data_IF_972292613388
#
_entry.id   IF_972292613388
#
_cell.length_a   1.000
_cell.length_b   1.000
_cell.length_c   1.000
_cell.angle_alpha   90.00
_cell.angle_beta   90.00
_cell.angle_gamma   90.00
#
_symmetry.space_group_name_H-M   'P 1'
#
loop_
_entity.id
_entity.type
_entity.pdbx_description
1 polymer ?
#
# COMPACT_ATOMS: atom_id res chain seq x y z
N UNK A 1 2.97 -10.39 1.59
CA UNK A 1 2.65 -11.43 2.22
C UNK A 1 0.72 -11.31 1.77
N UNK A 2 -0.15 -12.64 2.03
CA UNK A 2 -1.16 -12.90 1.38
C UNK A 2 -2.36 -13.03 2.48
N UNK A 3 -3.20 -12.29 2.74
CA UNK A 3 -4.47 -12.02 3.63
C UNK A 3 -4.56 -13.70 3.68
N UNK A 4 -5.26 -13.62 5.23
CA UNK A 4 -6.51 -15.21 5.23
C UNK A 4 -7.62 -15.04 4.45
N UNK A 5 -7.43 -16.50 3.69
CA UNK A 5 -8.51 -16.51 2.65
C UNK A 5 -10.19 -17.25 3.31
N UNK A 6 -11.14 -17.47 2.80
CA UNK A 6 -12.41 -17.55 3.26
C UNK A 6 -13.74 -16.39 3.54
N UNK A 7 -14.92 -16.78 3.45
CA UNK A 7 -15.49 -16.07 3.77
C UNK A 7 -16.34 -16.09 5.52
N UNK A 8 -15.70 -17.09 5.79
CA UNK A 8 -15.62 -17.43 7.69
C UNK A 8 -14.23 -16.84 8.54
N UNK A 9 -13.78 -15.74 8.00
CA UNK A 9 -12.17 -15.87 8.77
C UNK A 9 -12.73 -14.79 9.80
N UNK A 10 -12.31 -15.24 11.30
CA UNK A 10 -12.35 -14.99 12.39
C UNK A 10 -12.12 -13.41 12.99
N UNK A 11 -12.32 -13.15 13.95
CA UNK A 11 -12.53 -11.03 14.15
C UNK A 11 -11.30 -11.37 14.02
N UNK A 12 -9.94 -11.82 14.45
CA UNK A 12 -8.72 -11.58 14.32
C UNK A 12 -8.02 -11.83 13.33
N UNK A 13 -8.00 -12.49 12.05
CA UNK A 13 -7.88 -12.71 11.02
C UNK A 13 -8.22 -11.72 10.03
N UNK A 14 -9.86 -11.00 10.61
CA UNK A 14 -10.61 -9.83 9.65
C UNK A 14 -9.18 -8.54 10.30
N UNK A 15 -9.17 -8.06 11.77
CA UNK A 15 -8.16 -7.14 12.04
C UNK A 15 -6.52 -7.34 11.00
N UNK A 16 -6.32 -8.67 11.20
CA UNK A 16 -4.61 -9.07 10.32
C UNK A 16 -5.29 -8.66 9.02
N UNK A 17 -5.72 -8.75 8.09
CA UNK A 17 -6.36 -8.23 6.78
C UNK A 17 -6.66 -7.21 6.37
N UNK A 18 -7.59 -6.64 7.78
CA UNK A 18 -7.69 -5.04 7.48
C UNK A 18 -6.32 -4.46 7.78
N UNK A 19 -5.30 -4.27 8.19
CA UNK A 19 -4.17 -4.07 9.01
C UNK A 19 -3.58 -3.87 7.99
N UNK A 20 -3.10 -5.45 7.34
CA UNK A 20 -2.31 -5.29 6.18
C UNK A 20 -2.83 -4.98 4.69
N UNK A 21 -4.28 -4.42 4.33
CA UNK A 21 -4.80 -3.71 3.47
C UNK A 21 -4.48 -2.47 3.95
N UNK A 22 -4.41 -1.71 4.92
CA UNK A 22 -4.13 -0.71 5.20
C UNK A 22 -2.40 -0.21 5.10
N UNK A 23 -1.42 -1.27 5.20
CA UNK A 23 -0.11 -1.16 5.04
C UNK A 23 0.19 -1.25 3.13
N UNK A 24 -0.47 -1.77 2.93
CA UNK A 24 -0.78 -1.51 1.21
C UNK A 24 -0.77 -0.94 0.67
N UNK A 25 -2.11 0.33 1.07
CA UNK A 25 -2.98 1.42 0.81
C UNK A 25 -1.49 2.49 0.71
N UNK A 26 -0.92 2.21 1.67
CA UNK A 26 0.34 3.32 2.23
C UNK A 26 1.73 2.82 1.03
N UNK A 27 1.83 2.29 0.73
CA UNK A 27 2.81 1.64 -0.54
C UNK A 27 2.21 2.08 -1.77
N UNK A 28 1.12 1.73 -1.77
CA UNK A 28 0.37 2.00 -3.46
C UNK A 28 0.27 3.52 -3.61
N UNK A 29 -0.03 4.35 -2.40
CA UNK A 29 -0.65 6.01 -2.60
C UNK A 29 1.01 6.38 -2.71
N UNK A 30 2.62 6.47 -2.07
CA UNK A 30 3.97 6.08 -2.10
C UNK A 30 4.16 5.80 -4.08
N UNK A 31 3.89 4.94 -4.42
CA UNK A 31 4.48 4.66 -5.70
C UNK A 31 3.55 5.21 -6.44
N UNK A 32 2.22 5.27 -6.55
CA UNK A 32 1.00 5.93 -7.58
C UNK A 32 1.42 7.66 -7.18
N UNK A 33 1.96 8.53 -6.26
CA UNK A 33 2.31 9.63 -6.46
C UNK A 33 3.50 10.01 -6.99
N UNK A 34 4.25 8.62 -6.71
CA UNK A 34 5.89 8.94 -7.69
C UNK A 34 5.49 8.58 -9.34
N UNK A 35 4.53 7.80 -9.62
CA UNK A 35 4.70 7.52 -10.95
C UNK A 35 3.86 8.69 -11.30
N UNK A 36 2.76 9.17 -10.85
CA UNK A 36 1.86 10.49 -11.46
C UNK A 36 3.40 11.26 -12.01
N UNK A 37 4.32 11.95 -10.66
CA UNK A 37 4.80 12.98 -10.80
C UNK A 37 6.08 13.06 -11.58
N UNK A 38 6.54 11.67 -11.48
CA UNK A 38 7.78 10.58 -12.29
C UNK A 38 7.28 10.39 -13.96
N UNK A 39 6.97 11.48 -14.86
CA UNK A 39 6.86 10.34 -15.96
C UNK A 39 7.47 9.17 -16.59
N UNK A 40 8.65 9.10 -16.36
CA UNK A 40 9.33 7.64 -16.65
C UNK A 40 8.91 6.46 -15.72
N UNK A 41 7.98 6.57 -15.09
CA UNK A 41 7.54 5.30 -13.97
C UNK A 41 5.81 4.97 -15.40
N UNK A 42 5.72 5.74 -16.27
CA UNK A 42 4.27 5.42 -17.36
C UNK A 42 4.88 4.97 -18.21
N UNK A 43 5.51 4.50 -18.36
CA UNK A 43 6.22 3.82 -19.83
C UNK A 43 7.28 3.05 -19.14
N UNK A 44 8.01 2.08 -20.31
CA UNK A 44 8.82 1.32 -19.79
C UNK A 44 10.28 2.19 -20.22
N UNK A 45 11.67 1.61 -18.98
CA UNK A 45 12.22 2.64 -18.84
C UNK A 45 13.23 1.52 -20.12
N UNK A 46 13.86 2.27 -20.87
CA UNK A 46 14.64 1.83 -21.82
C UNK A 46 15.62 2.17 -21.76
N UNK A 47 16.39 1.51 -20.58
CA UNK A 47 17.88 1.36 -20.19
C UNK A 47 18.41 -0.05 -19.44
N UNK A 48 19.24 0.10 -19.42
CA UNK A 48 20.56 -1.68 -18.96
C UNK A 48 19.95 -1.62 -17.48
N UNK A 49 19.85 -2.57 -16.77
CA UNK A 49 19.14 -2.52 -15.60
C UNK A 49 19.92 -1.94 -13.92
N UNK A 50 20.77 -1.63 -14.30
CA UNK A 50 21.87 -0.67 -13.61
C UNK A 50 21.64 0.54 -13.50
N UNK A 51 21.10 1.16 -14.81
CA UNK A 51 21.09 2.21 -14.99
C UNK A 51 19.61 2.75 -14.79
N UNK A 52 18.52 1.99 -14.63
CA UNK A 52 17.38 2.00 -14.37
C UNK A 52 16.99 1.80 -12.84
N UNK A 53 18.24 0.98 -12.13
CA UNK A 53 18.09 1.16 -10.78
C UNK A 53 19.15 2.02 -10.36
N UNK A 54 19.51 2.81 -10.75
CA UNK A 54 19.97 4.10 -10.21
C UNK A 54 18.96 5.24 -10.73
N UNK A 55 18.20 5.51 -12.17
CA UNK A 55 16.99 6.11 -11.82
C UNK A 55 15.88 5.87 -10.81
N UNK A 56 15.20 4.62 -10.21
CA UNK A 56 14.24 4.75 -9.58
C UNK A 56 15.08 5.34 -8.37
N UNK A 57 16.42 4.65 -7.79
CA UNK A 57 16.89 5.40 -6.26
C UNK A 57 16.50 7.19 -6.04
N UNK A 58 17.31 7.87 -7.57
CA UNK A 58 17.54 8.89 -7.58
C UNK A 58 15.60 9.27 -7.67
N UNK A 59 14.96 8.35 -7.99
CA UNK A 59 13.47 9.27 -8.27
C UNK A 59 12.92 9.03 -7.04
N UNK A 60 13.18 8.34 -6.40
CA UNK A 60 13.07 7.93 -4.81
C UNK A 60 13.38 9.06 -3.71
N UNK A 61 14.91 9.11 -4.05
CA UNK A 61 15.32 10.21 -2.97
C UNK A 61 14.85 11.85 -3.23
N UNK A 62 14.61 12.46 -4.58
CA UNK A 62 13.80 13.25 -5.04
C UNK A 62 12.63 13.22 -4.79
N UNK A 63 11.40 12.37 -4.40
CA UNK A 63 10.44 12.07 -3.93
C UNK A 63 10.43 12.62 -2.43
N UNK A 64 11.09 11.58 -1.44
CA UNK A 64 11.65 11.94 -0.52
C UNK A 64 11.78 13.75 -0.06
N UNK A 65 12.77 13.87 -0.41
CA UNK A 65 12.97 15.06 -0.32
C UNK A 65 12.06 16.61 -0.92
N UNK A 66 11.23 16.32 -2.16
CA UNK A 66 9.99 17.41 -2.24
C UNK A 66 8.77 16.71 -1.07
N UNK A 67 8.42 15.65 -0.38
CA UNK A 67 7.73 15.60 0.45
C UNK A 67 8.11 16.36 2.09
N UNK A 68 9.29 16.56 2.14
CA UNK A 68 9.80 17.03 3.28
C UNK A 68 10.36 18.69 2.90
N UNK A 69 10.63 18.86 2.19
CA UNK A 69 10.49 20.49 2.20
C UNK A 69 9.46 20.96 1.40
N UNK A 70 8.34 20.50 0.68
CA UNK A 70 6.97 21.25 0.04
C UNK A 70 6.08 20.26 -0.16
N UNK A 71 5.82 19.32 1.22
CA UNK A 71 4.60 18.56 1.15
C UNK A 71 3.01 19.20 0.54
N UNK A 72 2.94 20.68 0.44
CA UNK A 72 1.50 20.83 0.45
C UNK A 72 1.31 21.11 -1.07
N UNK A 73 2.57 21.17 -1.86
CA UNK A 73 2.64 21.60 -3.39
C UNK A 73 2.62 20.27 -3.83
N UNK A 74 3.80 19.36 -3.46
CA UNK A 74 4.07 17.84 -4.36
C UNK A 74 3.07 16.63 -3.91
N UNK A 75 2.52 16.74 -2.84
CA UNK A 75 1.35 16.27 -2.20
C UNK A 75 0.37 16.22 -1.49
N UNK A 76 -0.50 17.57 -2.22
CA UNK A 76 -1.68 17.93 -1.93
C UNK A 76 -2.55 16.81 -1.01
N UNK A 77 -3.24 17.31 0.01
CA UNK A 77 -4.70 16.76 0.51
C UNK A 77 -5.55 15.73 -0.51
N UNK A 78 -5.39 16.35 -2.14
CA UNK A 78 -5.96 15.80 -2.91
C UNK A 78 -5.23 15.24 -3.90
N UNK A 79 -4.06 14.45 -3.48
CA UNK A 79 -3.42 13.48 -4.42
C UNK A 79 -2.97 12.09 -3.16
N UNK A 80 -3.99 11.65 -2.19
CA UNK A 80 -3.45 10.70 -0.89
C UNK A 80 -4.53 10.23 -0.93
N UNK A 81 -4.90 8.74 -1.18
CA UNK A 81 -5.76 7.90 -0.25
C UNK A 81 -5.95 8.46 1.23
N UNK A 82 -7.44 9.01 1.62
CA UNK A 82 -7.04 9.15 2.68
C UNK A 82 -8.12 8.04 3.46
N UNK A 83 -7.71 7.34 4.66
CA UNK A 83 -9.29 6.61 5.80
C UNK A 83 -9.50 7.87 6.12
N UNK A 84 -11.03 7.91 6.34
CA UNK A 84 -11.76 8.81 7.50
C UNK A 84 -11.95 7.85 8.70
N UNK A 85 -11.60 7.90 9.79
CA UNK A 85 -11.66 6.93 10.60
C UNK A 85 -13.10 7.14 11.39
N UNK A 86 -13.78 8.64 11.14
CA UNK A 86 -14.89 8.47 11.91
C UNK A 86 -16.08 8.93 11.12
N UNK A 87 -15.52 9.27 9.49
CA UNK A 87 -16.86 8.59 8.66
C UNK A 87 -17.04 7.25 8.12
N UNK A 88 -15.72 6.33 8.54
CA UNK A 88 -15.24 5.18 8.17
C UNK A 88 -15.61 4.68 6.32
N UNK A 89 -15.44 5.92 5.58
CA UNK A 89 -14.61 6.04 4.57
C UNK A 89 -13.23 6.72 3.81
N UNK A 90 -12.99 5.41 2.81
CA UNK A 90 -12.16 5.80 1.94
C UNK A 90 -12.07 6.99 0.81
N UNK A 91 -11.42 7.60 0.79
CA UNK A 91 -11.42 9.07 0.18
C UNK A 91 -10.43 8.50 -1.12
N UNK A 92 -11.26 8.15 -2.11
CA UNK A 92 -9.62 7.33 -3.46
C UNK A 92 -9.84 8.63 -4.16
N UNK A 93 -8.76 8.57 -4.05
CA UNK A 93 -7.47 9.98 -5.08
C UNK A 93 -7.61 10.03 -6.37
N UNK A 94 -7.46 10.97 -7.25
CA UNK A 94 -7.24 11.26 -8.66
C UNK A 94 -5.85 11.09 -9.11
N UNK A 95 -4.82 10.70 -8.43
CA UNK A 95 -3.52 9.92 -8.92
C UNK A 95 -3.81 8.37 -9.63
N UNK A 96 -4.60 8.11 -9.03
CA UNK A 96 -5.47 6.61 -9.82
C UNK A 96 -5.99 7.49 -11.13
N UNK A 97 -6.31 8.18 -11.69
CA UNK A 97 -6.94 8.61 -12.97
C UNK A 97 -5.84 8.78 -13.81
N UNK A 98 -4.35 9.10 -12.97
CA UNK A 98 -2.99 9.15 -13.83
C UNK A 98 -2.35 8.21 -13.97
N UNK A 99 -3.33 6.86 -13.17
CA UNK A 99 -2.42 5.62 -13.44
C UNK A 99 -1.94 5.34 -14.48
N UNK A 100 -0.19 5.23 -14.30
CA UNK A 100 0.76 4.10 -15.04
C UNK A 100 -0.14 2.41 -16.05
N UNK A 101 0.32 2.57 -17.38
CA UNK A 101 0.51 1.11 -17.26
C UNK A 101 0.86 0.26 -17.41
N UNK A 102 2.61 0.87 -16.36
CA UNK A 102 3.64 0.24 -16.27
C UNK A 102 3.69 -0.08 -15.17
N UNK A 103 3.09 1.16 -13.99
CA UNK A 103 2.60 0.81 -12.24
C UNK A 103 1.45 0.27 -12.35
N UNK A 104 1.17 -0.86 -11.94
CA UNK A 104 -0.27 -1.23 -11.58
C UNK A 104 -0.16 -2.01 -10.10
N UNK A 105 -1.59 -2.02 -9.77
CA UNK A 105 -1.95 -1.87 -8.29
C UNK A 105 -1.21 -3.23 -8.11
N UNK A 106 -1.41 -3.62 -6.64
CA UNK A 106 -0.91 -5.04 -6.33
C UNK A 106 -2.04 -6.07 -6.84
N UNK A 107 -1.94 -6.76 -8.17
CA UNK A 107 -2.95 -8.04 -8.12
C UNK A 107 -3.02 -9.03 -7.04
N UNK A 108 -4.28 -9.27 -6.53
CA UNK A 108 -4.56 -10.88 -5.94
C UNK A 108 -3.91 -11.94 -6.26
N UNK A 109 -2.76 -12.68 -6.41
CA UNK A 109 -2.19 -13.56 -7.32
C UNK A 109 -3.28 -14.50 -7.00
N UNK A 110 -3.75 -15.56 -7.74
CA UNK A 110 -4.58 -16.28 -7.47
C UNK A 110 -4.60 -17.96 -7.03
N UNK A 111 -3.28 -18.13 -7.72
CA UNK A 111 -3.19 -19.63 -7.63
C UNK A 111 -1.65 -20.14 -6.82
N UNK A 112 -1.40 -19.44 -6.05
CA UNK A 112 -0.29 -20.02 -5.35
C UNK A 112 -0.26 -20.63 -4.07
N UNK A 113 0.10 -21.86 -3.40
CA UNK A 113 -0.25 -22.22 -1.89
C UNK A 113 0.96 -21.35 -1.35
N UNK A 114 0.93 -20.30 -0.52
CA UNK A 114 2.01 -19.93 0.31
C UNK A 114 2.67 -21.23 0.98
N UNK A 115 4.05 -20.77 1.23
CA UNK A 115 4.94 -21.38 1.92
C UNK A 115 4.55 -21.67 3.41
N UNK A 116 5.03 -23.04 3.95
CA UNK A 116 4.91 -22.67 5.25
C UNK A 116 5.27 -21.62 6.38
N UNK A 117 6.54 -21.21 6.12
CA UNK A 117 7.16 -20.25 6.81
C UNK A 117 6.30 -18.71 6.13
N UNK A 118 5.98 -18.68 5.35
CA UNK A 118 4.94 -17.52 5.00
C UNK A 118 3.67 -17.49 5.67
N UNK A 119 2.91 -18.55 6.35
CA UNK A 119 2.17 -18.83 6.75
C UNK A 119 2.26 -18.37 8.39
N UNK A 120 3.58 -18.79 9.01
CA UNK A 120 4.32 -18.24 10.28
C UNK A 120 4.46 -17.11 10.50
N UNK A 121 5.28 -16.69 9.35
CA UNK A 121 5.13 -15.15 9.48
C UNK A 121 3.61 -14.18 9.60
N UNK A 122 2.80 -14.92 8.96
CA UNK A 122 1.59 -14.19 8.99
C UNK A 122 1.17 -14.87 10.39
N UNK A 123 0.75 -15.63 11.00
CA UNK A 123 0.34 -15.98 12.26
C UNK A 123 1.09 -15.43 13.18
N UNK A 124 2.59 -14.77 12.89
CA UNK A 124 2.97 -14.23 13.99
C UNK A 124 2.30 -12.75 14.04
N UNK A 125 2.19 -12.15 12.79
CA UNK A 125 1.62 -11.11 12.91
C UNK A 125 0.31 -10.72 12.80
N UNK A 126 -0.87 -11.60 12.79
CA UNK A 126 -1.77 -11.93 13.39
C UNK A 126 -2.29 -11.30 14.89
N UNK A 127 -1.09 -12.59 15.64
CA UNK A 127 -1.15 -12.49 17.21
C UNK A 127 -0.48 -11.23 17.56
N UNK A 128 0.63 -10.68 16.98
CA UNK A 128 0.97 -9.34 17.14
C UNK A 128 -0.20 -7.81 17.14
N UNK A 129 -0.61 -8.27 15.91
CA UNK A 129 -1.97 -6.87 16.13
C UNK A 129 -3.08 -7.20 17.03
N UNK A 130 -3.50 -8.33 17.11
CA UNK A 130 -4.42 -8.69 18.45
C UNK A 130 -3.76 -8.89 19.69
N UNK A 131 -2.28 -8.09 19.76
CA UNK A 131 -2.09 -7.92 21.50
C UNK A 131 -1.32 -7.28 21.21
N UNK A 132 -0.02 -7.10 21.59
CA UNK A 132 0.92 -5.58 22.08
C UNK A 132 0.73 -4.37 21.08
N UNK A 133 0.47 -5.01 19.74
CA UNK A 133 0.32 -3.89 18.67
C UNK A 133 -1.12 -3.75 18.01
N UNK A 134 -2.15 -4.20 18.89
CA UNK A 134 -3.77 -4.20 19.03
C UNK A 134 -3.85 -1.86 19.07
N UNK A 135 -4.78 -1.63 18.16
CA UNK A 135 -4.88 -0.29 18.02
C UNK A 135 -6.70 -0.21 18.83
N UNK A 136 -6.84 1.04 19.13
CA UNK A 136 -8.50 1.84 19.76
C UNK A 136 -9.61 1.02 17.95
N UNK A 137 -8.88 1.87 17.16
CA UNK A 137 -10.12 2.25 16.03
C UNK A 137 -10.03 0.43 15.02
N UNK A 138 -9.10 -0.56 15.58
CA UNK A 138 -9.04 -1.49 14.18
C UNK A 138 -10.70 -2.34 14.52
N UNK A 139 -10.89 -2.99 15.36
CA UNK A 139 -12.04 -3.68 15.42
C UNK A 139 -13.29 -2.97 15.10
N UNK A 140 -13.66 -1.79 14.96
CA UNK A 140 -14.75 -0.94 14.07
C UNK A 140 -14.21 -1.04 12.64
N UNK A 141 -13.22 -0.95 12.18
CA UNK A 141 -12.86 -0.24 10.88
C UNK A 141 -12.67 -1.98 10.29
N UNK A 142 -12.07 -3.19 10.89
CA UNK A 142 -12.31 -4.41 10.32
C UNK A 142 -13.49 -4.82 9.76
N UNK A 143 -14.29 -4.73 10.11
CA UNK A 143 -15.69 -4.82 10.12
C UNK A 143 -16.61 -4.42 8.80
N UNK A 144 -15.64 -3.16 7.96
CA UNK A 144 -15.72 -2.64 6.78
C UNK A 144 -15.27 -2.92 5.57
N UNK A 145 -14.13 -4.17 6.11
CA UNK A 145 -13.05 -3.89 5.04
C UNK A 145 -13.64 -6.08 4.72
#
# INVERSE_FOLDING_TARGET
MKPFPGRGVNVEERIFNYRLSRARRVSENAFGILAARFQIFKQRILTNPANATKMVIACCALHNFLIANNSAIYTPPSSIDVEDINSRQIRTDDWRNYSSKALVPLIKQRNKKPAEMAKDVRHTFRTYFNGIGAVPWQEDMCMYH
#
